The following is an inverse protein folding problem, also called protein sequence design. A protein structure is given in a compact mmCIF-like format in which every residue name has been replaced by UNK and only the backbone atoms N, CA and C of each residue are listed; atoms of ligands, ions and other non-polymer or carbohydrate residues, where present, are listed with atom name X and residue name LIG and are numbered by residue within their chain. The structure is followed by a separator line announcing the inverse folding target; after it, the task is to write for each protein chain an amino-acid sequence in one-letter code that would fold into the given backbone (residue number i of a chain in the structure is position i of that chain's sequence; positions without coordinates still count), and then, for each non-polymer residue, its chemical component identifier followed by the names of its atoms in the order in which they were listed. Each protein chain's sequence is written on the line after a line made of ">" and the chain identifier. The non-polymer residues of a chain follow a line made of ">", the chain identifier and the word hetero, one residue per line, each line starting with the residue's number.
data_IF_974429134646
#
_entry.id   IF_974429134646
#
_cell.length_a   1.000
_cell.length_b   1.000
_cell.length_c   1.000
_cell.angle_alpha   90.00
_cell.angle_beta   90.00
_cell.angle_gamma   90.00
#
_symmetry.space_group_name_H-M   'P 1'
#
loop_
_entity.id
_entity.type
_entity.pdbx_description
1 polymer ?
#
# COMPACT_ATOMS: atom_id res chain seq x y z
N UNK A 1 -2.19 -0.76 7.46
CA UNK A 1 -3.44 -2.29 7.63
C UNK A 1 -1.95 -3.19 7.78
N UNK A 2 -1.66 -4.18 8.56
CA UNK A 2 -0.41 -4.86 8.91
C UNK A 2 -0.39 -5.93 7.92
N UNK A 3 0.55 -6.65 7.33
CA UNK A 3 0.61 -7.66 6.96
C UNK A 3 0.04 -8.57 7.09
N UNK A 4 0.28 -9.25 8.28
CA UNK A 4 -0.92 -10.17 9.20
C UNK A 4 -2.49 -10.23 8.63
N UNK A 5 -3.05 -9.18 8.58
CA UNK A 5 -4.64 -8.77 7.78
C UNK A 5 -4.76 -8.85 6.69
N UNK A 6 -3.51 -8.59 5.43
CA UNK A 6 -3.50 -8.50 4.27
C UNK A 6 -3.24 -9.96 3.75
N UNK A 7 -2.25 -10.76 4.74
CA UNK A 7 -2.71 -12.42 4.24
C UNK A 7 -3.45 -13.17 4.87
N UNK A 8 -4.32 -11.72 5.44
CA UNK A 8 -6.00 -13.06 6.09
C UNK A 8 -6.98 -12.94 4.61
N UNK A 9 -7.07 -11.44 4.48
CA UNK A 9 -8.06 -11.08 3.69
C UNK A 9 -8.24 -11.17 2.30
N UNK A 10 -6.38 -11.31 1.80
CA UNK A 10 -6.13 -10.72 0.33
C UNK A 10 -5.95 -8.72 0.51
N UNK A 11 -5.40 -8.51 -0.69
CA UNK A 11 -5.26 -7.04 -0.81
C UNK A 11 -6.05 -6.18 -1.27
N UNK A 12 -6.96 -6.69 -1.65
CA UNK A 12 -7.83 -6.03 -1.75
C UNK A 12 -8.99 -5.56 -0.93
N UNK A 13 -9.08 -6.74 -0.33
CA UNK A 13 -10.00 -6.37 0.67
C UNK A 13 -8.96 -5.52 1.95
N UNK A 14 -8.07 -5.88 2.40
CA UNK A 14 -7.41 -5.10 2.98
C UNK A 14 -7.20 -3.48 2.65
N UNK A 15 -7.08 -3.16 1.29
CA UNK A 15 -6.87 -1.83 0.82
C UNK A 15 -8.75 -1.38 1.29
N UNK A 16 -10.01 -2.07 0.78
CA UNK A 16 -11.40 -1.45 1.36
C UNK A 16 -11.24 -0.82 2.72
N UNK A 17 -10.79 -2.02 3.25
CA UNK A 17 -10.53 -1.58 4.89
C UNK A 17 -9.86 -0.77 5.24
N UNK A 18 -8.74 -0.48 4.25
CA UNK A 18 -7.77 0.62 4.75
C UNK A 18 -9.14 2.31 4.53
N UNK A 19 -9.12 2.39 3.71
CA UNK A 19 -9.61 3.48 3.05
C UNK A 19 -11.16 3.49 3.91
N UNK A 20 -11.77 2.71 4.49
CA UNK A 20 -13.09 2.68 5.01
C UNK A 20 -12.54 2.85 6.79
N UNK A 21 -11.35 2.98 7.50
CA UNK A 21 -10.26 3.32 8.45
C UNK A 21 -10.35 4.76 8.62
N UNK A 22 -9.80 4.81 7.10
CA UNK A 22 -9.32 6.15 6.95
C UNK A 22 -10.25 7.06 6.94
N UNK A 23 -11.47 7.18 6.08
CA UNK A 23 -12.65 7.90 6.50
C UNK A 23 -13.34 7.98 8.02
N UNK A 24 -13.60 6.62 8.60
CA UNK A 24 -14.57 6.67 9.77
C UNK A 24 -13.19 7.49 11.25
N UNK A 25 -11.56 7.54 10.54
CA UNK A 25 -11.12 8.37 11.33
C UNK A 25 -10.94 9.90 11.14
N UNK A 26 -11.79 10.33 10.01
CA UNK A 26 -11.85 11.59 9.71
C UNK A 26 -12.55 12.44 10.87
N UNK A 27 -11.98 13.22 11.33
CA UNK A 27 -13.01 14.45 12.89
C UNK A 27 -14.23 14.96 12.22
N UNK A 28 -13.88 14.88 10.49
CA UNK A 28 -15.42 16.16 10.04
C UNK A 28 -15.14 14.94 8.93
N UNK A 29 -16.69 14.42 9.46
CA UNK A 29 -17.41 13.30 8.47
C UNK A 29 -17.73 14.01 6.53
N UNK A 30 -17.48 13.53 5.76
CA UNK A 30 -17.90 14.07 4.71
C UNK A 30 -19.50 13.50 3.95
N UNK A 31 -19.72 14.30 3.04
CA UNK A 31 -21.20 14.10 2.83
C UNK A 31 -21.24 13.22 1.33
N UNK A 32 -19.75 13.55 1.04
CA UNK A 32 -19.71 12.47 -0.40
C UNK A 32 -17.91 12.23 -0.42
N UNK A 33 -17.58 10.78 -1.08
CA UNK A 33 -16.76 9.86 -1.28
C UNK A 33 -16.26 9.91 -3.08
N UNK A 34 -15.01 10.31 -3.51
CA UNK A 34 -14.54 10.06 -4.29
C UNK A 34 -13.33 9.07 -4.55
N UNK A 35 -13.07 7.56 -4.87
CA UNK A 35 -12.28 6.75 -4.77
C UNK A 35 -12.18 6.42 -6.02
N UNK A 36 -10.82 6.87 -5.93
CA UNK A 36 -9.71 6.11 -7.24
C UNK A 36 -9.63 4.10 -7.25
N UNK A 37 -10.29 4.16 -8.44
CA UNK A 37 -10.44 2.63 -8.99
C UNK A 37 -11.55 2.19 -9.11
N UNK A 38 -11.72 0.97 -8.70
CA UNK A 38 -13.35 0.35 -9.52
C UNK A 38 -14.18 -0.46 -8.18
N UNK A 39 -13.78 -0.26 -7.25
CA UNK A 39 -14.78 -1.13 -5.66
C UNK A 39 -14.98 0.23 -4.69
N UNK A 40 -16.39 0.54 -4.54
CA UNK A 40 -16.88 1.48 -3.10
C UNK A 40 -15.78 0.78 -1.81
N UNK A 41 -16.26 1.55 -0.84
CA UNK A 41 -15.69 0.60 0.35
C UNK A 41 -17.47 0.61 1.00
N UNK A 42 -17.46 0.06 2.05
CA UNK A 42 -18.41 -0.47 2.45
C UNK A 42 -18.89 0.75 3.82
N UNK A 43 -19.33 1.61 3.61
CA UNK A 43 -20.10 2.94 4.41
C UNK A 43 -21.10 3.71 3.51
N UNK A 44 -22.50 3.88 4.45
CA UNK A 44 -23.19 4.42 3.87
C UNK A 44 -23.37 5.64 3.54
N UNK A 45 -22.57 6.07 2.56
CA UNK A 45 -22.03 7.37 2.32
C UNK A 45 -22.20 7.45 0.75
N UNK A 46 -22.43 8.61 0.28
CA UNK A 46 -22.57 8.48 -1.10
C UNK A 46 -21.16 8.48 -1.90
N UNK A 47 -21.20 7.95 -2.85
CA UNK A 47 -19.61 7.25 -3.10
C UNK A 47 -19.35 7.16 -4.79
N UNK A 48 -18.35 7.95 -5.48
CA UNK A 48 -17.97 7.43 -7.00
C UNK A 48 -16.39 7.25 -6.93
N UNK A 49 -16.91 5.93 -7.93
CA UNK A 49 -15.13 4.94 -8.24
C UNK A 49 -14.90 6.00 -9.25
N UNK A 50 -13.83 6.29 -9.69
CA UNK A 50 -13.18 6.83 -10.77
C UNK A 50 -11.59 6.28 -10.77
N UNK A 51 -11.98 5.47 -12.40
CA UNK A 51 -11.00 4.87 -12.76
C UNK A 51 -10.07 6.30 -12.96
N UNK A 52 -8.31 6.03 -12.18
CA UNK A 52 -7.45 7.24 -12.27
C UNK A 52 -7.87 8.59 -12.23
N UNK A 53 -8.10 8.21 -11.03
CA UNK A 53 -9.20 9.51 -9.68
C UNK A 53 -8.18 10.23 -9.64
N UNK A 54 -7.08 10.29 -9.81
CA UNK A 54 -5.48 10.63 -8.96
C UNK A 54 -5.51 11.73 -10.21
N UNK A 55 -5.74 11.16 -11.44
CA UNK A 55 -5.33 12.69 -12.80
C UNK A 55 -6.55 13.21 -12.79
N UNK A 56 -7.82 13.11 -12.65
CA UNK A 56 -9.01 13.72 -12.97
C UNK A 56 -9.60 14.17 -11.62
N UNK A 57 -9.16 14.29 -10.15
CA UNK A 57 -9.78 14.54 -8.99
C UNK A 57 -8.68 15.65 -8.60
N UNK A 58 -8.41 16.87 -7.63
CA UNK A 58 -7.73 17.27 -7.04
C UNK A 58 -7.78 16.35 -5.78
N UNK A 59 -9.11 15.94 -5.57
CA UNK A 59 -8.97 15.52 -3.92
C UNK A 59 -8.90 14.32 -4.19
N UNK A 60 -8.45 13.52 -5.13
CA UNK A 60 -8.01 12.11 -5.09
C UNK A 60 -6.40 12.16 -5.17
N UNK A 61 -6.31 12.95 -6.05
CA UNK A 61 -4.50 13.46 -5.87
C UNK A 61 -4.15 13.32 -4.59
N UNK A 62 -4.25 14.57 -4.14
CA UNK A 62 -3.94 15.33 -2.52
C UNK A 62 -3.85 13.63 -1.59
N UNK A 63 -5.07 13.18 -1.59
CA UNK A 63 -5.00 11.50 -0.86
C UNK A 63 -3.84 10.50 -1.12
N UNK A 64 -3.47 10.81 -3.04
CA UNK A 64 -2.63 9.82 -3.54
C UNK A 64 -1.34 10.35 -2.64
N UNK A 65 -0.64 11.37 -2.79
CA UNK A 65 0.36 12.30 -2.12
C UNK A 65 0.60 11.93 -1.20
N UNK A 66 -0.67 12.21 0.16
CA UNK A 66 -0.75 12.15 1.12
C UNK A 66 -0.02 10.64 1.83
N UNK A 67 -1.28 9.37 1.05
CA UNK A 67 -0.80 8.10 1.26
C UNK A 67 0.76 7.34 1.10
N UNK A 68 1.07 8.38 -0.09
CA UNK A 68 2.24 7.77 -0.76
C UNK A 68 3.14 8.14 0.34
N UNK A 69 3.36 9.43 0.71
CA UNK A 69 4.46 10.03 1.83
C UNK A 69 4.47 10.16 2.84
N UNK A 70 3.07 9.35 3.35
CA UNK A 70 3.01 8.51 4.69
C UNK A 70 4.05 7.19 4.94
N UNK A 71 3.14 6.85 3.83
CA UNK A 71 4.05 5.14 3.60
C UNK A 71 5.32 5.13 3.60
N UNK A 72 6.18 6.33 2.51
CA UNK A 72 7.57 5.76 2.66
C UNK A 72 8.28 6.49 3.29
N UNK A 73 7.77 6.99 4.78
CA UNK A 73 8.25 7.35 5.89
C UNK A 73 8.20 6.40 6.62
N UNK A 74 7.05 5.49 6.57
CA UNK A 74 6.61 4.34 7.20
C UNK A 74 8.51 3.37 6.74
N UNK A 75 8.25 3.50 5.58
CA UNK A 75 9.44 2.07 4.96
C UNK A 75 11.01 2.78 5.66
N UNK A 76 10.77 4.18 5.76
CA UNK A 76 12.05 4.50 6.14
C UNK A 76 12.76 4.08 7.94
N UNK A 77 11.30 4.37 8.75
CA UNK A 77 11.20 4.04 10.01
C UNK A 77 11.74 2.15 9.62
N UNK A 78 11.12 1.28 9.21
CA UNK A 78 11.56 -0.09 8.83
C UNK A 78 13.04 -0.16 8.46
N UNK A 79 13.26 0.59 7.74
CA UNK A 79 14.90 -0.01 7.45
C UNK A 79 15.81 0.31 8.57
N UNK A 80 15.36 1.36 9.47
CA UNK A 80 16.19 0.92 10.90
C UNK A 80 16.07 -0.16 11.44
N UNK A 81 14.73 -0.23 11.23
CA UNK A 81 14.68 -1.74 12.63
C UNK A 81 15.11 -3.71 11.02
N UNK A 82 15.35 -3.13 10.06
CA UNK A 82 15.22 -4.08 9.32
C UNK A 82 16.75 -3.57 7.97
N UNK A 83 18.10 -3.19 8.35
CA UNK A 83 18.37 -2.66 7.96
C UNK A 83 19.10 -3.59 6.38
N UNK A 84 19.41 -4.56 6.75
CA UNK A 84 19.33 -5.99 5.48
C UNK A 84 18.34 -5.63 4.18
N UNK A 85 17.34 -5.12 4.37
CA UNK A 85 16.16 -5.15 3.41
C UNK A 85 16.69 -3.96 2.59
N UNK A 86 17.18 -3.01 3.01
CA UNK A 86 17.10 -1.78 2.26
C UNK A 86 16.14 -1.04 1.63
N UNK A 87 14.98 -0.85 2.62
CA UNK A 87 13.58 -0.82 2.93
C UNK A 87 13.57 1.20 2.21
N UNK A 88 14.61 1.70 2.63
CA UNK A 88 15.19 2.93 2.17
C UNK A 88 14.99 3.04 0.74
N UNK A 89 15.61 2.71 -0.08
CA UNK A 89 15.66 2.61 -1.62
C UNK A 89 14.47 1.60 -2.39
N UNK A 90 13.81 0.32 -2.02
CA UNK A 90 12.78 -0.44 -2.64
C UNK A 90 11.33 -0.66 -2.22
N UNK A 91 11.26 0.59 -0.69
CA UNK A 91 10.07 0.93 -0.04
C UNK A 91 9.35 -0.81 0.32
N UNK A 92 9.84 -1.80 0.11
CA UNK A 92 9.28 -2.70 0.06
C UNK A 92 9.17 -3.92 -0.58
N UNK A 93 8.86 -2.81 -2.33
CA UNK A 93 8.52 -3.41 -3.53
C UNK A 93 9.52 -4.62 -3.92
N UNK A 94 9.06 -5.86 -4.79
CA UNK A 94 9.55 -6.58 -5.07
C UNK A 94 11.43 -6.53 -6.19
N UNK A 95 12.61 -5.37 -5.90
CA UNK A 95 13.29 -4.92 -6.78
C UNK A 95 14.50 -6.45 -6.96
N UNK A 96 14.45 -6.38 -7.76
CA UNK A 96 15.74 -7.37 -7.52
C UNK A 96 16.72 -7.55 -6.39
N UNK A 97 17.15 -6.89 -5.82
CA UNK A 97 17.70 -6.10 -4.77
C UNK A 97 17.24 -6.76 -3.03
N UNK A 98 15.42 -6.54 -3.23
CA UNK A 98 14.88 -6.72 -2.48
C UNK A 98 15.00 -8.47 -1.98
N UNK A 99 14.15 -9.00 -3.29
CA UNK A 99 14.51 -10.14 -3.38
C UNK A 99 15.81 -11.00 -2.87
N UNK A 100 16.83 -10.60 -3.26
CA UNK A 100 18.25 -10.95 -3.04
C UNK A 100 18.19 -11.15 -1.56
N UNK A 101 17.95 -9.95 -1.04
CA UNK A 101 18.18 -9.79 0.43
C UNK A 101 17.10 -10.82 1.34
N UNK A 102 15.66 -10.93 0.74
CA UNK A 102 15.06 -12.26 1.50
C UNK A 102 15.57 -13.22 1.19
N UNK A 103 15.97 -13.78 -0.07
CA UNK A 103 17.06 -15.29 -0.27
C UNK A 103 17.91 -15.11 0.60
N UNK A 104 18.66 -14.02 1.10
CA UNK A 104 19.78 -14.33 2.12
C UNK A 104 19.71 -14.49 3.01
N UNK A 105 18.57 -13.29 3.74
CA UNK A 105 18.44 -13.51 4.99
C UNK A 105 16.67 -13.73 5.97
N UNK A 106 16.14 -14.42 5.06
CA UNK A 106 14.73 -14.78 4.98
C UNK A 106 13.56 -13.75 5.01
N UNK A 107 12.77 -14.06 5.01
CA UNK A 107 11.17 -12.96 5.41
C UNK A 107 10.97 -12.30 7.18
N UNK A 108 11.08 -11.57 6.71
CA UNK A 108 10.92 -10.33 8.55
C UNK A 108 9.88 -10.37 8.83
N UNK A 109 9.41 -9.39 9.54
CA UNK A 109 8.06 -9.43 10.48
C UNK A 109 7.22 -8.57 9.27
N UNK A 110 7.61 -7.91 8.75
CA UNK A 110 6.52 -6.96 8.01
C UNK A 110 6.06 -7.51 6.85
N UNK A 111 6.71 -8.25 6.33
CA UNK A 111 6.69 -9.34 4.96
C UNK A 111 5.32 -9.49 5.13
N UNK A 112 4.51 -9.32 3.52
CA UNK A 112 3.40 -10.50 3.17
C UNK A 112 3.85 -11.90 3.02
N UNK A 113 3.47 -12.90 3.52
CA UNK A 113 3.96 -14.00 3.60
C UNK A 113 2.92 -14.51 2.28
N UNK A 114 1.97 -13.96 2.02
CA UNK A 114 0.52 -15.02 0.75
C UNK A 114 1.40 -14.32 -0.35
N UNK A 115 1.82 -13.19 -0.66
CA UNK A 115 2.82 -12.67 -1.90
C UNK A 115 3.60 -13.27 -2.58
N UNK A 116 3.39 -14.00 -3.33
CA UNK A 116 4.42 -14.48 -4.50
C UNK A 116 5.84 -13.59 -4.41
N UNK A 117 7.03 -14.20 -4.08
CA UNK A 117 8.36 -13.81 -4.99
C UNK A 117 9.02 -14.81 -5.78
N UNK A 118 8.47 -14.46 -6.83
CA UNK A 118 9.26 -15.43 -8.06
C UNK A 118 10.79 -14.61 -8.84
N UNK A 119 10.99 -15.87 -9.47
CA UNK A 119 12.51 -15.17 -10.37
C UNK A 119 12.67 -14.43 -11.21
N UNK A 120 11.15 -14.30 -11.64
CA UNK A 120 10.60 -13.70 -12.82
C UNK A 120 10.80 -12.07 -12.13
N UNK A 121 10.46 -11.48 -11.17
CA UNK A 121 10.24 -10.30 -10.34
C UNK A 121 12.10 -9.65 -10.92
N UNK A 122 13.17 -10.36 -11.12
CA UNK A 122 14.01 -9.85 -10.82
C UNK A 122 14.74 -8.95 -12.41
N UNK A 123 13.36 -9.02 -13.47
CA UNK A 123 13.77 -8.58 -15.12
C UNK A 123 13.26 -7.60 -15.43
N UNK A 124 11.85 -6.74 -14.22
CA UNK A 124 11.18 -5.79 -14.70
C UNK A 124 11.33 -4.48 -14.31
N UNK A 125 12.63 -4.40 -13.38
CA UNK A 125 13.43 -3.19 -12.94
C UNK A 125 13.93 -2.02 -13.47
N UNK A 126 13.81 -2.42 -14.92
CA UNK A 126 14.07 -1.46 -15.79
C UNK A 126 13.05 -0.89 -17.22
N UNK A 127 11.84 -0.61 -16.72
CA UNK A 127 10.99 0.64 -17.91
C UNK A 127 10.41 1.35 -17.07
#
# INVERSE_FOLDING_TARGET
>A
MEPSVIDRVNILQATLMAMREAVTGLSLQPDYLLIDGLHRIDLPLAQQTIIRGDNLSLSVACASIIAKVSRDRIMEIYHHQFPQYNFLRNRGYGTREHVEAIQKHGLCKIHRRSFKVSKEDLDEGQN
#
